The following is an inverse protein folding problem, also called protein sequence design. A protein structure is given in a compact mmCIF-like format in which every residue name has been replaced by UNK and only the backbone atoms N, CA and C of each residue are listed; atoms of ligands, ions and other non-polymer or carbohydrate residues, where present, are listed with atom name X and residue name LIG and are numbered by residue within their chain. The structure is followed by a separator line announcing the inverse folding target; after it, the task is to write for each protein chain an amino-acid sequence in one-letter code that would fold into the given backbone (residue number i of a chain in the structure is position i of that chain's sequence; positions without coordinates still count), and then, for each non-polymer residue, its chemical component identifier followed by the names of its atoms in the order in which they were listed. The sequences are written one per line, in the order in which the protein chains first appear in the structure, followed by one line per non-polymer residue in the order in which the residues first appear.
data_IF_303025473787
#
_entry.id   IF_303025473787
#
_cell.length_a   1.000
_cell.length_b   1.000
_cell.length_c   1.000
_cell.angle_alpha   90.00
_cell.angle_beta   90.00
_cell.angle_gamma   90.00
#
_symmetry.space_group_name_H-M   'P 1'
#
loop_
_entity.id
_entity.type
_entity.pdbx_description
1 polymer ?
#
# COMPACT_ATOMS: atom_id res chain seq x y z
N UNK A 1 17.76 -4.02 -18.48
CA UNK A 1 17.31 -4.16 -17.89
C UNK A 1 18.24 -4.67 -16.74
N UNK A 2 19.00 -6.27 -17.05
CA UNK A 2 19.45 -6.91 -16.31
C UNK A 2 20.77 -6.11 -15.36
N UNK A 3 21.48 -5.00 -16.09
CA UNK A 3 22.34 -3.76 -14.93
C UNK A 3 21.92 -2.85 -13.99
N UNK A 4 20.41 -2.76 -14.26
CA UNK A 4 19.80 -1.98 -13.02
C UNK A 4 19.71 -2.43 -11.99
N UNK A 5 20.68 -2.13 -10.61
CA UNK A 5 21.53 -2.46 -9.70
C UNK A 5 20.29 -1.86 -8.26
N UNK A 6 20.78 -0.25 -8.58
CA UNK A 6 19.92 0.01 -7.46
C UNK A 6 18.88 1.38 -7.68
N UNK A 7 18.17 1.81 -6.99
CA UNK A 7 17.53 3.06 -7.44
C UNK A 7 15.77 2.55 -7.84
N UNK A 8 15.20 3.34 -7.88
CA UNK A 8 13.25 3.30 -8.02
C UNK A 8 13.34 2.67 -9.46
N UNK A 9 12.33 1.99 -10.09
CA UNK A 9 11.49 1.70 -10.91
C UNK A 9 10.46 2.33 -10.74
N UNK A 10 10.06 3.00 -11.81
CA UNK A 10 8.50 3.26 -11.67
C UNK A 10 7.64 3.28 -13.06
N UNK A 11 6.29 2.63 -12.88
CA UNK A 11 5.43 2.24 -14.07
C UNK A 11 4.30 2.84 -13.82
N UNK A 12 3.56 3.94 -14.59
CA UNK A 12 2.72 4.64 -14.72
C UNK A 12 1.43 3.78 -15.80
N UNK A 13 0.33 3.01 -14.85
CA UNK A 13 -0.37 2.48 -15.40
C UNK A 13 -2.05 3.34 -15.73
N UNK A 14 -2.76 1.96 -16.25
CA UNK A 14 -4.39 2.90 -16.36
C UNK A 14 -5.01 2.36 -14.75
N UNK A 15 -5.49 3.50 -14.07
CA UNK A 15 -6.13 3.18 -12.31
C UNK A 15 -4.90 3.32 -11.51
N UNK A 16 -3.59 2.95 -12.32
CA UNK A 16 -2.78 2.36 -11.04
C UNK A 16 -1.29 3.10 -11.23
N UNK A 17 -0.79 3.42 -10.47
CA UNK A 17 1.00 4.04 -10.72
C UNK A 17 1.49 3.18 -9.79
N UNK A 18 2.70 2.28 -9.95
CA UNK A 18 3.10 1.23 -9.55
C UNK A 18 5.40 1.50 -9.17
N UNK A 19 5.70 1.53 -7.89
CA UNK A 19 7.14 1.93 -7.96
C UNK A 19 7.39 0.56 -7.40
N UNK A 20 9.04 0.58 -7.38
CA UNK A 20 9.50 -0.65 -7.04
C UNK A 20 11.50 -0.10 -6.37
N UNK A 21 11.72 -0.38 -5.46
CA UNK A 21 12.94 -0.30 -4.85
C UNK A 21 13.55 -1.16 -5.35
N UNK A 22 14.48 -1.19 -5.87
CA UNK A 22 15.82 -2.47 -6.24
C UNK A 22 17.13 -1.68 -5.44
N UNK A 23 17.46 -2.61 -4.63
CA UNK A 23 18.91 -2.60 -4.00
C UNK A 23 19.75 -3.67 -4.06
N UNK A 24 21.04 -3.73 -4.81
CA UNK A 24 21.31 -4.97 -5.16
C UNK A 24 21.52 -5.68 -6.07
N UNK A 25 19.97 -5.44 -7.16
CA UNK A 25 19.74 -6.09 -8.03
C UNK A 25 18.09 -6.80 -7.09
N UNK A 26 17.67 -6.84 -6.12
CA UNK A 26 17.17 -7.42 -5.69
C UNK A 26 15.26 -6.28 -4.72
N UNK A 27 14.78 -6.96 -5.21
CA UNK A 27 13.10 -6.17 -4.70
C UNK A 27 13.28 -5.45 -3.35
N UNK A 28 13.37 -4.36 -3.01
CA UNK A 28 13.09 -4.07 -1.10
C UNK A 28 11.97 -3.60 -0.65
N UNK A 29 11.35 -2.91 -1.45
CA UNK A 29 10.12 -2.28 -1.62
C UNK A 29 9.02 -2.10 -2.59
N UNK A 30 7.94 -1.79 -2.64
CA UNK A 30 6.98 -1.78 -3.63
C UNK A 30 5.90 -1.13 -2.57
N UNK A 31 5.67 0.41 -4.03
CA UNK A 31 4.23 1.14 -3.67
C UNK A 31 3.36 1.18 -4.77
N UNK A 32 2.19 1.16 -3.95
CA UNK A 32 1.11 1.21 -5.21
C UNK A 32 0.05 2.65 -4.65
N UNK A 33 0.36 3.27 -6.29
CA UNK A 33 -0.94 4.49 -6.03
C UNK A 33 -2.19 4.42 -6.52
N UNK A 34 -3.16 4.05 -6.57
CA UNK A 34 -4.28 4.01 -7.16
C UNK A 34 -5.09 5.25 -7.52
N UNK A 35 -5.71 5.58 -8.90
CA UNK A 35 -6.31 6.90 -8.65
C UNK A 35 -7.72 6.65 -8.17
N UNK A 36 -7.43 8.46 -7.39
CA UNK A 36 -8.71 8.17 -6.14
C UNK A 36 -8.62 10.04 -6.10
N UNK A 37 -9.64 10.19 -5.54
CA UNK A 37 -9.90 11.90 -5.43
C UNK A 37 -9.62 11.69 -3.87
N UNK A 38 -9.42 11.19 -3.19
CA UNK A 38 -8.54 11.46 -1.69
C UNK A 38 -7.42 12.62 -1.73
N UNK A 39 -7.69 13.18 -0.21
CA UNK A 39 -6.49 14.23 -0.26
C UNK A 39 -5.23 13.60 0.34
N UNK A 40 -4.14 13.60 -0.34
CA UNK A 40 -2.96 12.93 0.01
C UNK A 40 -2.31 13.50 1.04
N UNK A 41 -1.55 12.72 1.56
CA UNK A 41 -0.58 13.20 2.66
C UNK A 41 0.20 14.03 2.33
N UNK A 42 0.53 15.18 3.23
CA UNK A 42 1.45 16.07 2.84
C UNK A 42 0.48 17.64 2.01
N UNK A 43 -0.70 17.41 1.73
CA UNK A 43 -1.64 17.98 0.77
C UNK A 43 -2.19 19.35 2.15
N UNK A 44 -2.04 20.73 1.17
CA UNK A 44 -2.40 21.65 2.18
C UNK A 44 -3.49 22.47 1.73
N UNK A 45 -4.79 22.13 2.33
CA UNK A 45 -6.42 22.60 1.54
C UNK A 45 -6.95 23.01 2.40
N UNK A 46 -7.81 24.03 2.42
CA UNK A 46 -8.70 25.12 2.75
C UNK A 46 -10.06 23.68 3.27
N UNK A 47 -10.31 24.10 4.31
CA UNK A 47 -10.94 23.10 5.01
C UNK A 47 -12.45 23.96 5.78
N UNK A 48 -13.26 23.92 5.62
CA UNK A 48 -14.58 24.11 7.16
C UNK A 48 -14.74 23.48 8.53
N UNK A 49 -14.60 24.07 9.33
CA UNK A 49 -14.64 23.23 10.54
C UNK A 49 -16.17 22.81 11.03
N UNK A 50 -16.34 21.45 11.20
CA UNK A 50 -18.12 21.37 11.52
C UNK A 50 -18.23 21.45 12.67
N UNK A 51 -17.28 20.41 13.80
CA UNK A 51 -17.94 19.87 14.84
C UNK A 51 -16.54 19.59 16.02
N UNK A 52 -16.84 19.39 17.19
CA UNK A 52 -15.59 18.74 17.85
C UNK A 52 -16.17 17.27 18.13
N UNK A 53 -15.06 16.05 17.89
CA UNK A 53 -15.37 15.33 17.80
C UNK A 53 -14.96 14.66 19.38
N UNK A 54 -14.12 15.25 19.95
CA UNK A 54 -13.81 15.22 21.21
C UNK A 54 -13.10 16.38 21.78
N UNK A 55 -13.91 16.97 22.96
CA UNK A 55 -14.29 18.29 23.28
C UNK A 55 -12.35 18.71 24.05
N UNK A 56 -12.46 19.62 23.24
CA UNK A 56 -10.98 20.68 23.19
C UNK A 56 -9.83 19.36 22.73
N UNK A 57 -9.55 18.46 22.34
CA UNK A 57 -9.01 17.75 21.66
C UNK A 57 -8.70 17.64 20.49
N UNK A 58 -10.11 17.37 19.68
CA UNK A 58 -9.74 17.16 17.92
C UNK A 58 -11.61 17.35 17.63
N UNK A 59 -11.64 17.42 16.49
CA UNK A 59 -12.82 18.09 15.85
C UNK A 59 -12.89 17.14 14.28
N UNK A 60 -14.48 17.53 13.63
CA UNK A 60 -14.15 17.45 12.60
C UNK A 60 -14.23 18.21 11.39
N UNK A 61 -13.53 18.30 10.34
CA UNK A 61 -13.49 19.17 9.37
C UNK A 61 -14.02 18.68 7.99
N UNK A 62 -14.60 19.70 7.16
CA UNK A 62 -14.73 19.19 5.56
C UNK A 62 -13.92 20.07 5.03
N UNK A 63 -13.31 19.21 4.12
CA UNK A 63 -12.39 19.33 2.91
C UNK A 63 -12.94 20.14 2.25
N UNK A 64 -12.20 21.09 1.23
CA UNK A 64 -13.35 21.60 -0.05
C UNK A 64 -13.40 20.64 -0.92
N UNK A 65 -12.83 18.97 -1.37
CA UNK A 65 -13.25 18.57 -1.64
C UNK A 65 -15.07 17.65 -1.17
N UNK A 66 -15.35 18.02 -0.15
CA UNK A 66 -16.29 17.29 0.50
C UNK A 66 -16.10 16.26 1.20
N UNK A 67 -14.74 15.88 0.99
CA UNK A 67 -13.93 14.52 2.49
C UNK A 67 -14.09 15.12 3.56
N UNK A 68 -14.53 14.38 4.62
CA UNK A 68 -14.73 14.39 5.99
C UNK A 68 -13.10 14.35 6.33
N UNK A 69 -12.20 15.04 7.36
CA UNK A 69 -11.18 14.30 8.33
C UNK A 69 -11.01 14.98 9.85
N UNK A 70 -10.46 14.04 10.14
CA UNK A 70 -10.20 14.43 11.41
C UNK A 70 -8.91 15.68 11.92
N UNK A 71 -9.60 16.45 12.78
CA UNK A 71 -8.56 17.54 12.90
C UNK A 71 -7.85 17.20 14.35
N UNK A 72 -6.54 17.39 14.34
CA UNK A 72 -6.30 17.14 15.73
C UNK A 72 -4.75 17.45 15.40
N UNK A 73 -4.12 18.28 16.17
CA UNK A 73 -4.46 18.88 17.30
C UNK A 73 -5.66 20.03 17.16
N UNK A 74 -6.68 20.68 17.94
CA UNK A 74 -7.97 21.32 17.85
C UNK A 74 -7.14 22.53 18.51
N UNK A 75 -7.31 23.47 17.19
CA UNK A 75 -7.31 25.15 17.59
C UNK A 75 -8.30 25.60 18.87
N UNK A 76 -7.83 26.57 19.52
CA UNK A 76 -8.48 27.48 20.55
C UNK A 76 -9.53 28.20 19.77
N UNK A 77 -10.80 28.78 20.14
CA UNK A 77 -11.75 29.36 19.82
C UNK A 77 -12.55 29.17 18.58
N UNK A 78 -12.53 28.08 17.69
CA UNK A 78 -12.82 27.66 16.62
C UNK A 78 -14.47 27.71 16.70
N UNK A 79 -14.96 28.28 15.50
CA UNK A 79 -16.78 27.86 15.59
C UNK A 79 -16.92 27.25 14.38
N UNK A 80 -18.19 26.64 14.57
CA UNK A 80 -18.58 25.89 13.71
C UNK A 80 -19.02 26.46 12.04
N UNK A 81 -18.73 26.52 11.07
CA UNK A 81 -18.17 27.09 10.10
C UNK A 81 -17.15 27.62 9.47
N UNK A 82 -16.03 27.99 10.79
CA UNK A 82 -15.21 28.70 10.27
C UNK A 82 -14.37 28.21 9.46
N UNK A 83 -14.11 28.78 8.74
CA UNK A 83 -12.62 28.58 7.36
C UNK A 83 -10.99 28.32 8.30
N UNK A 84 -10.61 27.44 7.69
CA UNK A 84 -9.30 26.99 8.30
C UNK A 84 -8.86 26.61 6.96
N UNK A 85 -6.92 26.64 6.94
CA UNK A 85 -6.02 25.95 6.01
C UNK A 85 -5.43 25.04 7.54
N UNK A 86 -5.63 23.47 6.28
CA UNK A 86 -5.37 22.55 7.42
C UNK A 86 -4.01 21.48 6.38
N UNK A 87 -3.20 20.81 6.90
CA UNK A 87 -2.47 20.22 6.43
C UNK A 87 -2.61 18.53 6.77
N UNK A 88 -3.29 17.22 5.71
CA UNK A 88 -3.24 16.35 5.80
C UNK A 88 -2.10 15.32 6.41
N UNK A 89 -1.72 14.95 7.19
CA UNK A 89 -1.09 13.99 7.96
C UNK A 89 -1.31 12.65 7.63
N UNK A 90 -2.08 12.32 7.59
CA UNK A 90 -2.82 10.69 7.23
C UNK A 90 -4.22 10.82 6.16
N UNK A 91 -4.16 10.08 5.15
CA UNK A 91 -5.11 10.00 4.06
C UNK A 91 -6.11 9.11 4.50
N UNK A 92 -7.31 9.24 3.80
CA UNK A 92 -8.57 8.40 3.93
C UNK A 92 -7.82 6.83 3.64
N UNK A 93 -8.17 5.73 4.22
CA UNK A 93 -8.25 4.30 4.57
C UNK A 93 -9.45 3.81 4.62
N UNK A 94 -9.60 2.80 3.31
CA UNK A 94 -10.43 1.58 3.98
C UNK A 94 -9.92 0.66 5.50
N UNK A 95 -10.71 0.03 6.11
CA UNK A 95 -11.04 -0.96 7.21
C UNK A 95 -11.44 -1.89 6.69
N UNK A 96 -10.82 -3.14 7.33
CA UNK A 96 -11.32 -4.57 6.83
C UNK A 96 -12.93 -4.34 7.50
N UNK A 97 -13.78 -5.11 6.67
CA UNK A 97 -15.41 -4.52 7.45
C UNK A 97 -15.75 -3.30 6.88
N UNK A 98 -15.92 -2.77 5.80
CA UNK A 98 -16.18 -1.82 5.30
C UNK A 98 -16.31 -0.33 6.09
N UNK A 99 -15.40 -0.47 6.91
CA UNK A 99 -14.79 1.29 7.88
C UNK A 99 -14.17 2.09 6.85
N UNK A 100 -14.85 3.20 6.94
CA UNK A 100 -13.86 4.40 6.71
C UNK A 100 -12.84 5.05 8.05
N UNK A 101 -11.44 4.66 7.51
CA UNK A 101 -11.05 5.70 8.87
C UNK A 101 -10.69 7.39 7.72
N UNK A 102 -11.39 8.43 8.55
CA UNK A 102 -11.36 9.56 7.93
C UNK A 102 -9.60 9.89 7.95
N UNK A 103 -9.88 10.84 6.37
CA UNK A 103 -8.42 10.67 7.14
C UNK A 103 -8.07 12.19 8.09
N UNK A 104 -6.46 12.34 8.69
CA UNK A 104 -6.15 12.70 9.62
C UNK A 104 -5.56 14.18 8.93
N UNK A 105 -5.81 15.04 9.71
CA UNK A 105 -5.00 16.60 9.10
C UNK A 105 -5.00 17.52 10.50
N UNK A 106 -4.06 18.58 10.70
CA UNK A 106 -3.46 19.52 11.55
C UNK A 106 -3.75 20.90 10.98
N UNK A 107 -4.00 21.64 11.76
CA UNK A 107 -3.48 23.17 11.29
C UNK A 107 -2.13 23.32 10.03
N UNK A 108 -2.20 23.93 9.45
CA UNK A 108 -1.39 24.31 9.01
C UNK A 108 -0.68 25.84 9.68
N UNK A 109 0.75 25.98 9.24
CA UNK A 109 1.70 26.80 9.32
C UNK A 109 0.74 28.23 8.80
N UNK A 110 0.85 29.43 9.31
CA UNK A 110 0.21 30.62 9.09
C UNK A 110 1.17 30.78 7.97
N UNK A 111 0.31 31.43 6.86
CA UNK A 111 0.39 31.38 5.86
C UNK A 111 1.42 30.65 4.76
N UNK A 112 0.88 29.56 5.26
CA UNK A 112 1.02 28.60 4.22
C UNK A 112 0.57 27.98 2.60
N UNK A 113 1.10 27.93 1.70
CA UNK A 113 0.63 27.83 0.05
C UNK A 113 -0.25 26.82 0.27
N UNK A 114 -1.55 26.99 -0.54
CA UNK A 114 -2.69 25.34 -0.87
C UNK A 114 -1.62 24.74 -1.92
N UNK A 115 -1.34 23.60 -1.44
CA UNK A 115 -0.80 22.36 -2.38
C UNK A 115 -0.86 21.54 -2.58
N UNK A 116 -1.44 20.51 -3.77
CA UNK A 116 -1.34 18.66 -3.53
C UNK A 116 -0.48 18.39 -2.75
N UNK A 117 -0.49 17.25 -2.35
CA UNK A 117 0.08 16.11 -1.99
C UNK A 117 0.81 15.23 -3.05
N UNK A 118 2.54 15.36 -2.65
CA UNK A 118 3.29 14.44 -3.61
C UNK A 118 2.39 13.45 -4.09
N UNK A 119 2.23 13.50 -4.96
CA UNK A 119 1.78 12.00 -6.02
C UNK A 119 3.14 10.58 -5.97
N UNK A 120 3.22 9.44 -5.91
CA UNK A 120 3.66 8.43 -6.23
C UNK A 120 4.92 8.87 -6.86
N UNK A 121 4.88 9.56 -8.13
CA UNK A 121 6.07 10.07 -8.61
C UNK A 121 6.99 11.00 -8.12
N UNK A 122 6.38 11.91 -7.48
CA UNK A 122 6.92 13.27 -6.97
C UNK A 122 8.03 12.64 -5.76
N UNK A 123 6.93 11.77 -5.10
CA UNK A 123 7.81 10.75 -3.61
C UNK A 123 9.11 10.31 -4.65
N UNK A 124 8.92 9.71 -5.28
CA UNK A 124 10.27 9.03 -5.91
C UNK A 124 11.42 9.56 -6.31
N UNK A 125 11.54 10.31 -6.78
CA UNK A 125 11.66 11.98 -7.35
C UNK A 125 12.61 12.87 -6.17
N UNK A 126 11.67 13.10 -4.75
CA UNK A 126 12.23 13.52 -4.04
C UNK A 126 12.93 12.86 -2.58
N UNK A 127 12.81 11.05 -2.82
CA UNK A 127 13.91 10.40 -2.77
C UNK A 127 15.39 10.54 -2.56
N UNK A 128 16.08 11.27 -3.57
CA UNK A 128 17.34 11.81 -4.16
C UNK A 128 17.73 10.12 -5.14
N UNK A 129 17.29 9.22 -4.83
CA UNK A 129 17.48 7.73 -5.39
C UNK A 129 17.72 7.69 -7.03
N UNK A 130 18.25 7.00 -7.40
CA UNK A 130 18.15 6.90 -9.57
C UNK A 130 17.04 6.41 -9.28
N UNK A 131 16.05 6.94 -10.31
CA UNK A 131 14.66 7.00 -10.56
C UNK A 131 14.76 6.59 -12.20
N UNK A 132 14.24 5.24 -12.47
CA UNK A 132 13.76 4.70 -13.93
C UNK A 132 12.70 4.39 -14.15
N UNK A 133 11.58 5.70 -14.98
CA UNK A 133 10.29 5.23 -15.77
C UNK A 133 10.72 4.53 -16.50
N UNK A 134 9.53 3.78 -16.40
CA UNK A 134 9.26 2.40 -17.60
C UNK A 134 7.95 2.71 -18.58
N UNK A 135 8.30 2.35 -19.70
CA UNK A 135 7.18 2.44 -20.51
C UNK A 135 6.02 1.31 -20.66
N UNK A 136 4.98 1.89 -21.11
CA UNK A 136 3.57 0.57 -20.89
C UNK A 136 3.61 -0.49 -21.83
N UNK A 137 4.41 -0.54 -22.74
CA UNK A 137 4.74 -1.64 -23.94
C UNK A 137 6.20 -2.11 -23.66
N UNK A 138 7.09 -1.82 -22.65
CA UNK A 138 8.15 -2.47 -22.50
C UNK A 138 7.74 -3.60 -21.87
N UNK A 139 8.75 -4.83 -22.00
CA UNK A 139 8.81 -6.13 -21.26
C UNK A 139 7.97 -5.96 -19.92
N UNK A 140 7.76 -6.97 -19.24
CA UNK A 140 7.70 -6.63 -17.82
C UNK A 140 8.72 -6.86 -16.74
N UNK A 141 9.48 -5.98 -16.34
CA UNK A 141 10.57 -5.12 -15.68
C UNK A 141 10.36 -6.05 -14.37
N UNK A 142 9.31 -5.36 -13.69
CA UNK A 142 8.68 -5.32 -12.40
C UNK A 142 8.22 -7.29 -12.35
N UNK A 143 7.95 -8.05 -13.09
CA UNK A 143 7.79 -9.26 -12.91
C UNK A 143 9.09 -9.92 -12.89
N UNK A 144 10.14 -9.30 -13.56
CA UNK A 144 11.73 -10.17 -13.61
C UNK A 144 11.94 -9.76 -12.23
N UNK A 145 11.67 -8.30 -11.34
CA UNK A 145 12.24 -8.31 -10.39
C UNK A 145 11.07 -8.97 -9.07
N UNK A 146 10.34 -9.64 -9.33
CA UNK A 146 9.54 -10.42 -8.02
C UNK A 146 8.02 -9.48 -8.00
N UNK A 147 7.70 -8.51 -8.53
CA UNK A 147 6.04 -7.87 -8.46
C UNK A 147 5.44 -8.90 -7.79
N UNK A 148 5.36 -9.89 -8.83
CA UNK A 148 3.79 -10.69 -8.81
C UNK A 148 4.17 -11.71 -7.64
N UNK A 149 5.32 -12.45 -6.93
CA UNK A 149 5.32 -12.96 -5.75
C UNK A 149 4.67 -11.84 -4.73
N UNK A 150 5.70 -10.36 -5.15
CA UNK A 150 4.87 -9.61 -3.75
C UNK A 150 3.48 -9.25 -3.41
N UNK A 151 2.92 -9.30 -5.21
CA UNK A 151 1.45 -8.98 -4.84
C UNK A 151 0.75 -10.41 -4.44
N UNK A 152 0.97 -11.72 -4.89
CA UNK A 152 0.55 -12.49 -4.15
C UNK A 152 0.99 -12.85 -2.80
N UNK A 153 2.00 -11.97 -2.01
CA UNK A 153 1.58 -12.45 -0.83
C UNK A 153 1.22 -11.15 0.10
N UNK A 154 0.93 -10.06 -0.71
CA UNK A 154 0.36 -8.98 0.16
C UNK A 154 -0.81 -9.80 0.07
N UNK A 155 -1.36 -10.06 -1.32
CA UNK A 155 -2.92 -10.45 -1.30
C UNK A 155 -3.86 -12.18 -0.74
N UNK A 156 -2.54 -12.54 -0.27
CA UNK A 156 -2.94 -14.30 0.36
C UNK A 156 -2.51 -13.66 1.87
N UNK A 157 -1.83 -12.71 2.32
CA UNK A 157 -1.13 -12.16 3.58
C UNK A 157 -0.23 -13.50 4.24
N UNK A 158 0.49 -14.36 2.99
CA UNK A 158 1.65 -15.60 3.54
C UNK A 158 2.70 -15.07 2.52
N UNK A 159 3.52 -15.55 3.65
CA UNK A 159 4.67 -15.19 3.32
C UNK A 159 5.81 -16.69 3.48
N UNK A 160 6.49 -17.39 2.68
CA UNK A 160 7.10 -18.72 3.02
C UNK A 160 8.40 -18.05 3.16
N UNK A 161 9.59 -18.69 3.95
CA UNK A 161 10.72 -18.20 4.13
C UNK A 161 11.44 -19.78 4.91
N UNK A 162 12.70 -19.70 4.62
CA UNK A 162 13.31 -20.91 4.84
C UNK A 162 12.89 -21.69 6.46
N UNK A 163 12.30 -22.38 6.28
CA UNK A 163 11.99 -23.28 7.55
C UNK A 163 10.90 -22.67 8.20
N UNK A 164 9.75 -21.56 7.58
CA UNK A 164 8.59 -20.87 8.16
C UNK A 164 7.50 -20.56 7.46
N UNK A 165 6.70 -19.96 7.85
CA UNK A 165 5.93 -18.70 7.38
C UNK A 165 5.61 -17.77 8.22
N UNK A 166 5.47 -16.22 7.61
CA UNK A 166 4.46 -15.15 8.63
C UNK A 166 3.05 -15.34 7.79
N UNK A 167 1.88 -15.11 8.40
CA UNK A 167 0.61 -15.45 8.15
C UNK A 167 -0.06 -13.49 8.53
N UNK A 168 -0.39 -12.93 7.48
CA UNK A 168 -0.69 -11.46 7.80
C UNK A 168 -2.43 -11.39 8.37
N UNK A 169 -2.71 -10.76 9.15
CA UNK A 169 -4.01 -10.58 9.44
C UNK A 169 -4.22 -9.35 9.34
N UNK A 170 -5.06 -8.44 8.57
CA UNK A 170 -5.54 -7.02 8.64
C UNK A 170 -6.64 -7.51 9.83
N UNK A 171 -6.59 -6.58 10.73
CA UNK A 171 -7.72 -6.53 11.62
C UNK A 171 -7.74 -4.46 12.24
N UNK A 172 -9.19 -3.90 12.57
CA UNK A 172 -9.18 -2.65 12.25
C UNK A 172 -8.46 -2.09 13.44
N UNK A 173 -7.75 -2.76 14.32
CA UNK A 173 -6.90 -2.13 15.70
C UNK A 173 -5.54 -2.22 15.02
N UNK A 174 -4.91 -3.16 14.61
CA UNK A 174 -3.94 -3.34 14.04
C UNK A 174 -3.42 -4.75 13.49
N UNK A 175 -2.00 -4.57 12.65
CA UNK A 175 -2.02 -5.70 11.67
C UNK A 175 -1.00 -6.65 12.70
N UNK A 176 -1.90 -8.12 12.58
CA UNK A 176 -1.19 -9.26 13.11
C UNK A 176 -0.70 -10.20 12.77
N UNK A 177 0.71 -10.22 13.00
CA UNK A 177 1.51 -11.38 11.93
C UNK A 177 1.82 -12.47 12.76
N UNK A 178 1.31 -13.31 12.97
CA UNK A 178 1.86 -15.33 13.56
C UNK A 178 3.02 -15.62 12.25
N UNK A 179 3.68 -16.51 13.42
CA UNK A 179 4.95 -17.34 13.11
C UNK A 179 4.36 -18.52 13.01
N UNK A 180 4.75 -19.53 12.11
CA UNK A 180 4.73 -20.92 12.04
C UNK A 180 5.77 -21.25 11.39
N UNK A 181 6.04 -22.69 11.72
CA UNK A 181 7.03 -23.59 10.91
C UNK A 181 7.34 -24.74 11.85
N UNK A 182 8.06 -25.69 11.18
CA UNK A 182 8.68 -26.90 12.19
C UNK A 182 9.78 -26.79 12.63
N UNK A 183 10.77 -25.44 12.08
CA UNK A 183 11.96 -25.56 13.70
C UNK A 183 11.86 -24.89 14.93
N UNK A 184 13.08 -25.62 15.46
CA UNK A 184 13.23 -25.34 17.10
C UNK A 184 12.63 -23.95 17.29
N UNK A 185 12.13 -23.77 18.62
CA UNK A 185 11.64 -22.06 18.79
C UNK A 185 12.62 -20.94 18.48
N UNK A 186 13.88 -20.89 19.13
CA UNK A 186 14.81 -19.94 18.96
C UNK A 186 15.22 -19.77 17.30
N UNK A 187 15.72 -21.15 17.12
CA UNK A 187 15.59 -20.99 15.81
C UNK A 187 14.82 -20.03 14.59
N UNK A 188 13.42 -20.76 14.81
CA UNK A 188 12.58 -20.03 13.98
C UNK A 188 12.28 -18.13 14.02
N UNK A 189 12.29 -18.48 15.70
CA UNK A 189 11.81 -16.79 16.06
C UNK A 189 13.31 -16.04 15.53
N UNK A 190 14.29 -16.30 15.05
CA UNK A 190 15.26 -15.47 14.88
C UNK A 190 15.19 -15.24 13.05
N UNK A 191 15.08 -16.44 12.69
CA UNK A 191 14.36 -16.51 11.19
C UNK A 191 13.09 -15.49 11.08
N UNK A 192 11.87 -15.84 11.40
CA UNK A 192 11.02 -14.89 11.27
C UNK A 192 11.26 -13.38 11.79
N UNK A 193 12.05 -13.14 12.43
CA UNK A 193 12.49 -11.89 13.16
C UNK A 193 12.90 -10.84 12.02
N UNK A 194 13.78 -11.69 11.35
CA UNK A 194 14.28 -10.87 10.08
C UNK A 194 13.29 -10.87 9.07
N UNK A 195 12.37 -12.11 8.98
CA UNK A 195 11.61 -11.81 7.64
C UNK A 195 10.15 -10.68 7.79
N UNK A 196 10.05 -10.52 8.83
CA UNK A 196 9.53 -9.62 9.30
C UNK A 196 9.79 -8.33 9.53
N UNK A 197 10.93 -7.95 9.52
CA UNK A 197 11.39 -6.51 9.44
C UNK A 197 11.48 -6.36 7.91
N UNK A 198 12.11 -7.11 6.30
CA UNK A 198 11.72 -7.46 5.49
C UNK A 198 10.30 -6.86 5.09
N UNK A 199 9.45 -7.67 5.50
CA UNK A 199 8.46 -7.73 5.01
C UNK A 199 7.54 -6.41 5.35
N UNK A 200 7.76 -6.35 6.36
CA UNK A 200 7.17 -4.44 7.23
C UNK A 200 7.82 -3.60 5.91
N UNK A 201 9.02 -3.76 5.59
CA UNK A 201 9.59 -2.24 4.67
C UNK A 201 9.49 -2.73 3.35
N UNK A 202 9.02 -4.00 2.83
CA UNK A 202 8.77 -4.09 1.54
C UNK A 202 7.48 -4.33 1.02
N UNK A 203 6.46 -4.60 1.86
CA UNK A 203 4.97 -4.14 1.77
C UNK A 203 4.27 -3.12 2.29
N UNK A 204 4.98 -2.13 2.70
CA UNK A 204 4.86 -0.53 3.03
C UNK A 204 3.99 -0.26 4.61
N UNK A 205 4.22 -1.93 5.39
CA UNK A 205 3.36 -1.93 6.60
C UNK A 205 3.34 -1.14 7.76
N UNK A 206 2.34 -0.18 7.93
CA UNK A 206 2.54 0.95 9.20
C UNK A 206 1.79 0.81 9.85
N UNK A 207 1.62 1.72 10.81
CA UNK A 207 1.09 1.59 11.95
C UNK A 207 1.34 0.69 12.92
N UNK A 208 0.33 0.61 13.80
CA UNK A 208 0.23 -0.86 14.62
C UNK A 208 0.47 -1.83 14.45
N UNK A 209 1.11 -2.97 14.61
CA UNK A 209 1.67 -4.11 14.34
C UNK A 209 2.07 -5.02 15.27
N UNK A 210 1.43 -6.26 15.51
CA UNK A 210 1.68 -7.25 16.61
C UNK A 210 2.12 -8.21 15.84
N UNK A 211 3.54 -8.92 16.51
CA UNK A 211 4.12 -10.55 15.74
C UNK A 211 3.85 -10.67 16.99
N UNK A 212 3.08 -12.69 17.04
CA UNK A 212 3.30 -13.80 17.80
C UNK A 212 4.39 -14.55 17.41
N UNK A 213 5.59 -14.71 17.28
CA UNK A 213 6.75 -15.39 18.09
C UNK A 213 6.35 -16.46 18.71
N UNK A 214 7.47 -17.71 18.08
CA UNK A 214 6.64 -18.46 18.97
C UNK A 214 7.16 -18.30 20.48
N UNK A 215 6.82 -19.44 21.33
CA UNK A 215 7.19 -18.98 23.00
C UNK A 215 8.80 -19.63 22.99
N UNK A 216 9.45 -18.29 23.64
CA UNK A 216 10.70 -18.59 24.09
C UNK A 216 11.25 -18.18 25.30
N UNK A 217 11.44 -19.56 26.36
CA UNK A 217 11.16 -19.03 27.89
C UNK A 217 12.58 -18.32 28.34
N UNK A 218 14.08 -18.41 27.70
CA UNK A 218 15.16 -17.31 27.81
C UNK A 218 14.82 -15.75 27.02
N UNK A 219 15.27 -15.00 28.44
CA UNK A 219 15.27 -13.56 28.28
C UNK A 219 16.14 -13.80 27.04
N UNK A 220 17.34 -14.29 27.35
CA UNK A 220 18.40 -14.07 26.06
C UNK A 220 18.07 -14.10 25.07
N UNK A 221 17.52 -15.42 24.32
CA UNK A 221 17.11 -15.90 23.52
C UNK A 221 15.99 -14.68 22.93
N UNK A 222 14.71 -14.06 23.54
CA UNK A 222 14.37 -13.11 23.11
C UNK A 222 14.63 -11.97 23.02
N UNK A 223 15.98 -11.32 23.16
CA UNK A 223 16.61 -10.43 22.88
C UNK A 223 17.39 -10.78 22.11
N UNK A 224 17.84 -11.89 21.40
CA UNK A 224 18.63 -12.22 20.69
C UNK A 224 17.66 -11.85 19.38
N UNK A 225 16.41 -12.24 19.34
CA UNK A 225 15.94 -12.42 18.06
C UNK A 225 15.10 -11.22 17.81
N UNK A 226 14.80 -9.82 19.25
CA UNK A 226 14.66 -8.95 19.06
C UNK A 226 15.65 -7.85 18.50
N UNK A 227 17.02 -8.36 18.36
CA UNK A 227 18.45 -7.40 18.10
C UNK A 227 18.25 -7.72 16.21
N UNK A 228 18.19 -9.00 15.88
CA UNK A 228 17.85 -9.72 14.53
C UNK A 228 16.97 -9.06 13.97
N UNK A 229 15.51 -8.45 14.45
CA UNK A 229 14.44 -7.29 13.65
C UNK A 229 15.18 -6.44 13.73
N UNK A 230 15.92 -5.63 14.55
CA UNK A 230 16.69 -3.99 14.60
C UNK A 230 18.15 -4.16 13.36
N UNK A 231 18.43 -5.12 13.28
CA UNK A 231 19.42 -5.04 12.26
C UNK A 231 19.05 -5.19 10.35
N UNK A 232 17.94 -5.60 10.86
CA UNK A 232 16.65 -5.73 9.25
C UNK A 232 15.92 -4.43 9.09
N UNK A 233 15.46 -4.07 9.99
CA UNK A 233 14.70 -2.96 10.14
C UNK A 233 15.08 -1.13 9.69
N UNK A 234 14.95 -1.13 8.27
CA UNK A 234 15.57 -0.11 7.64
C UNK A 234 14.67 1.05 8.25
N UNK A 235 13.65 1.08 8.33
CA UNK A 235 12.39 1.94 8.51
C UNK A 235 11.71 2.67 9.52
N UNK A 236 12.14 3.49 10.12
CA UNK A 236 11.34 4.00 11.36
C UNK A 236 10.28 3.91 11.89
N UNK A 237 10.84 2.87 13.28
CA UNK A 237 9.60 2.48 14.20
C UNK A 237 10.22 2.06 15.63
N UNK A 238 9.34 2.22 16.35
CA UNK A 238 9.31 2.24 18.13
C UNK A 238 9.04 0.65 18.07
N UNK A 239 9.60 -0.26 18.70
CA UNK A 239 9.15 -1.47 18.99
C UNK A 239 9.47 -2.23 20.83
N UNK A 240 7.93 -2.65 21.42
CA UNK A 240 8.29 -3.00 22.57
C UNK A 240 9.83 -4.24 22.64
N UNK A 241 10.14 -4.61 23.56
CA UNK A 241 10.61 -6.02 24.09
C UNK A 241 9.86 -7.29 23.25
N UNK A 242 9.88 -8.45 23.19
CA UNK A 242 9.52 -9.38 23.19
C UNK A 242 9.35 -9.89 24.04
N UNK A 243 7.76 -10.35 24.91
CA UNK A 243 7.60 -10.41 26.00
C UNK A 243 7.18 -12.13 26.40
N UNK A 244 6.95 -12.68 27.57
CA UNK A 244 6.67 -13.89 27.86
C UNK A 244 6.19 -14.70 26.84
N UNK A 245 4.80 -14.31 26.62
CA UNK A 245 4.12 -15.07 25.49
C UNK A 245 4.65 -14.89 24.03
N UNK A 246 5.73 -14.18 23.86
CA UNK A 246 6.50 -14.44 22.81
C UNK A 246 6.15 -12.83 21.84
N UNK A 247 5.11 -12.51 22.21
CA UNK A 247 4.28 -10.93 21.64
C UNK A 247 5.30 -9.86 21.27
N UNK A 248 5.31 -9.30 20.18
CA UNK A 248 6.19 -8.17 20.27
C UNK A 248 5.13 -7.36 19.53
N UNK A 249 4.82 -5.80 20.04
CA UNK A 249 4.40 -4.61 19.44
C UNK A 249 5.20 -3.64 18.63
N UNK A 250 4.85 -3.14 17.31
CA UNK A 250 5.70 -2.40 16.72
C UNK A 250 4.86 -1.26 16.36
N UNK A 251 5.12 -0.35 16.49
CA UNK A 251 4.80 1.23 16.06
C UNK A 251 5.62 1.70 15.10
N UNK A 252 4.77 2.19 13.94
CA UNK A 252 5.79 3.63 13.20
C UNK A 252 4.18 4.30 12.39
N UNK A 253 5.06 5.42 11.93
CA UNK A 253 3.84 6.83 11.30
C UNK A 253 3.26 5.75 10.26
N UNK A 254 1.86 6.06 10.23
CA UNK A 254 0.85 5.49 9.15
C UNK A 254 0.30 6.82 8.94
N UNK A 255 0.50 6.69 7.27
CA UNK A 255 0.21 8.23 6.37
C UNK A 255 -0.48 7.67 5.72
N UNK A 256 -0.37 6.53 4.93
CA UNK A 256 -1.57 5.91 3.70
C UNK A 256 -1.98 3.98 4.04
N UNK A 257 -2.46 3.87 3.14
CA UNK A 257 -2.33 2.29 3.15
C UNK A 257 -1.46 2.00 2.69
N UNK A 258 -1.25 0.74 3.27
CA UNK A 258 -0.25 -0.51 3.07
C UNK A 258 -0.61 -0.98 1.74
N UNK A 259 0.55 -1.83 1.23
CA UNK A 259 0.25 -2.68 0.48
C UNK A 259 -0.85 -3.56 0.39
N UNK A 260 -0.97 -4.47 1.17
CA UNK A 260 -1.63 -5.48 1.80
C UNK A 260 -2.94 -4.68 1.64
N UNK A 261 -2.98 -3.49 2.89
CA UNK A 261 -4.70 -2.92 2.75
C UNK A 261 -5.01 -2.46 1.63
N UNK A 262 -4.12 -1.99 0.13
CA UNK A 262 -4.65 -2.01 -0.52
C UNK A 262 -5.52 -2.68 -1.60
N UNK A 263 -4.51 -3.92 -1.74
CA UNK A 263 -4.91 -5.12 -2.23
C UNK A 263 -5.94 -6.43 -1.48
N UNK A 264 -6.29 -5.70 -0.36
CA UNK A 264 -6.82 -6.69 0.20
C UNK A 264 -8.42 -5.88 0.25
N UNK A 265 -8.16 -4.92 0.24
CA UNK A 265 -9.72 -3.85 0.39
C UNK A 265 -10.48 -4.56 -1.13
N UNK A 266 -9.94 -4.58 -2.16
CA UNK A 266 -10.94 -4.38 -3.48
C UNK A 266 -9.66 -5.73 -4.84
N UNK A 267 -10.00 -7.08 -4.31
CA UNK A 267 -9.44 -7.84 -4.80
C UNK A 267 -9.79 -7.94 -6.51
N UNK A 268 -11.00 -7.50 -6.55
CA UNK A 268 -11.46 -7.34 -8.16
C UNK A 268 -10.80 -6.03 -8.47
N UNK A 269 -10.72 -4.99 -7.85
CA UNK A 269 -9.86 -4.29 -8.67
C UNK A 269 -8.23 -4.25 -8.89
N UNK A 270 -7.83 -5.07 -7.88
CA UNK A 270 -6.32 -5.54 -8.06
C UNK A 270 -6.66 -6.64 -9.37
N UNK A 271 -7.15 -7.29 -9.15
CA UNK A 271 -7.24 -8.17 -10.74
C UNK A 271 -7.73 -7.49 -12.11
N UNK A 272 -8.35 -6.38 -11.65
CA UNK A 272 -8.45 -5.79 -13.06
C UNK A 272 -7.61 -4.78 -13.47
N UNK A 273 -6.94 -4.17 -12.45
CA UNK A 273 -5.84 -3.17 -12.54
C UNK A 273 -4.58 -4.13 -13.31
N UNK A 274 -3.98 -5.27 -12.43
CA UNK A 274 -2.99 -6.16 -13.11
C UNK A 274 -3.67 -6.38 -14.70
N UNK A 275 -4.98 -6.84 -14.70
CA UNK A 275 -4.90 -7.33 -16.81
C UNK A 275 -5.21 -6.14 -17.31
N UNK A 276 -5.19 -4.96 -16.96
CA UNK A 276 -5.04 -3.55 -17.86
C UNK A 276 -3.65 -3.93 -18.34
N UNK A 277 -2.68 -4.21 -17.31
CA UNK A 277 -0.98 -3.81 -17.63
C UNK A 277 -1.12 -4.92 -18.54
N UNK A 278 -1.62 -6.12 -18.73
CA UNK A 278 -1.07 -7.46 -19.61
C UNK A 278 -1.10 -6.57 -20.79
N UNK A 279 -2.58 -6.00 -20.88
CA UNK A 279 -3.27 -5.89 -21.85
C UNK A 279 -2.49 -4.67 -22.77
N UNK A 280 -2.02 -3.93 -22.08
CA UNK A 280 -0.83 -2.60 -22.53
C UNK A 280 0.42 -3.20 -22.98
N UNK A 281 0.90 -4.54 -22.41
CA UNK A 281 2.03 -5.23 -23.34
C UNK A 281 1.35 -6.31 -24.40
N UNK A 282 0.44 -6.59 -24.54
CA UNK A 282 -0.37 -7.33 -25.46
C UNK A 282 0.00 -6.93 -26.94
N UNK A 283 1.67 -7.08 -27.53
CA UNK A 283 1.29 -6.61 -28.92
C UNK A 283 0.28 -7.69 -29.74
N UNK A 284 0.65 -7.46 -31.14
CA UNK A 284 -0.01 -7.03 -31.95
C UNK A 284 -1.13 -6.55 -32.95
N UNK A 285 -1.69 -6.69 -34.16
CA UNK A 285 -2.28 -5.79 -34.70
C UNK A 285 -3.46 -6.13 -34.64
N UNK A 286 -4.78 -5.13 -35.41
CA UNK A 286 -6.14 -5.76 -35.25
C UNK A 286 -7.37 -5.69 -33.65
N UNK A 287 -8.38 -6.05 -33.45
CA UNK A 287 -8.74 -5.94 -32.32
C UNK A 287 -8.26 -6.09 -30.97
N UNK A 288 -8.39 -6.17 -29.67
CA UNK A 288 -8.47 -6.65 -28.40
C UNK A 288 -9.40 -6.94 -27.49
N UNK A 289 -9.61 -8.50 -27.68
CA UNK A 289 -10.60 -9.06 -27.44
C UNK A 289 -10.21 -9.57 -25.61
N UNK A 290 -10.90 -8.64 -24.34
CA UNK A 290 -10.08 -9.18 -23.33
C UNK A 290 -11.73 -9.72 -22.37
N UNK A 291 -11.34 -11.11 -22.38
CA UNK A 291 -11.96 -12.07 -21.53
C UNK A 291 -11.74 -12.49 -19.95
N UNK A 292 -12.93 -12.27 -19.47
CA UNK A 292 -12.81 -12.11 -17.78
C UNK A 292 -14.09 -12.48 -17.60
N UNK A 293 -13.90 -12.41 -16.17
CA UNK A 293 -15.22 -12.75 -14.94
C UNK A 293 -15.90 -11.96 -15.23
N UNK A 294 -17.14 -11.94 -15.05
CA UNK A 294 -17.89 -10.99 -15.00
C UNK A 294 -17.86 -9.65 -13.75
N UNK A 295 -17.54 -9.99 -13.15
CA UNK A 295 -17.45 -8.85 -11.53
C UNK A 295 -16.24 -7.82 -12.36
N UNK A 296 -14.94 -8.45 -12.94
CA UNK A 296 -13.86 -7.35 -13.78
C UNK A 296 -14.86 -6.81 -14.58
N UNK A 297 -15.51 -7.18 -15.73
CA UNK A 297 -16.28 -6.95 -16.74
C UNK A 297 -17.06 -5.32 -16.02
N UNK A 298 -17.60 -5.69 -15.13
CA UNK A 298 -18.57 -4.81 -14.38
C UNK A 298 -17.60 -3.35 -13.83
N UNK A 299 -16.34 -4.02 -13.04
CA UNK A 299 -15.73 -2.67 -12.74
C UNK A 299 -15.05 -1.94 -14.02
N UNK A 300 -14.96 -2.32 -15.28
CA UNK A 300 -14.35 -2.23 -17.18
C UNK A 300 -15.23 -1.19 -16.97
N UNK A 301 -16.85 -1.86 -17.22
CA UNK A 301 -18.25 -1.05 -17.67
C UNK A 301 -18.17 0.21 -16.55
N UNK A 302 -17.83 0.33 -15.37
CA UNK A 302 -18.40 1.47 -14.51
C UNK A 302 -17.54 2.23 -14.91
N UNK A 303 -15.61 1.93 -15.69
CA UNK A 303 -14.51 2.89 -15.51
C UNK A 303 -14.24 3.27 -17.40
N UNK A 304 -15.54 3.36 -17.79
CA UNK A 304 -15.25 3.19 -19.35
C UNK A 304 -13.97 4.09 -20.24
N UNK A 305 -13.99 5.14 -19.26
CA UNK A 305 -12.98 6.11 -19.73
C UNK A 305 -10.75 5.11 -19.08
N UNK A 306 -10.76 4.55 -18.60
CA UNK A 306 -10.07 3.41 -18.61
C UNK A 306 -9.58 2.02 -19.93
N UNK A 307 -10.28 1.91 -20.55
CA UNK A 307 -10.45 1.24 -21.78
C UNK A 307 -10.19 2.08 -22.71
N UNK A 308 -10.96 3.17 -22.81
CA UNK A 308 -10.57 4.22 -23.90
C UNK A 308 -8.80 4.58 -23.92
N UNK A 309 -8.71 4.50 -22.76
CA UNK A 309 -7.16 4.88 -22.76
C UNK A 309 -6.27 3.46 -23.19
N UNK A 310 -6.64 2.65 -22.61
CA UNK A 310 -6.15 1.59 -23.22
C UNK A 310 -6.25 1.06 -24.53
N UNK A 311 -7.42 1.61 -25.27
CA UNK A 311 -7.68 1.91 -26.63
C UNK A 311 -6.52 2.88 -27.58
N UNK A 312 -6.75 3.85 -26.95
CA UNK A 312 -5.33 4.85 -27.06
C UNK A 312 -4.35 4.47 -27.32
N UNK A 313 -3.61 3.65 -25.80
CA UNK A 313 -2.00 3.63 -25.75
C UNK A 313 -1.55 2.59 -26.44
N UNK A 314 -2.58 1.44 -27.07
CA UNK A 314 -2.24 0.05 -27.91
C UNK A 314 -2.62 0.68 -29.14
N UNK A 315 -3.64 1.47 -29.70
CA UNK A 315 -4.02 1.43 -31.16
C UNK A 315 -4.76 0.65 -31.58
N UNK A 316 -5.65 -0.05 -30.44
CA UNK A 316 -6.28 -0.92 -30.53
C UNK A 316 -7.99 -1.03 -30.36
N UNK A 317 -8.64 -1.28 -30.99
CA UNK A 317 -10.16 -1.46 -30.50
C UNK A 317 -10.75 -2.09 -29.82
N UNK A 318 -10.73 -2.28 -28.31
CA UNK A 318 -11.02 -3.10 -27.25
C UNK A 318 -12.08 -3.29 -27.34
N UNK A 319 -12.31 -4.47 -26.81
CA UNK A 319 -13.66 -5.18 -26.34
C UNK A 319 -13.56 -6.02 -25.21
N UNK A 320 -14.51 -6.16 -24.36
CA UNK A 320 -14.88 -6.98 -23.13
C UNK A 320 -15.99 -8.12 -23.03
N UNK A 321 -15.44 -9.25 -23.11
CA UNK A 321 -16.16 -10.32 -22.59
C UNK A 321 -16.70 -10.76 -21.67
N UNK A 322 -17.40 -11.27 -20.83
CA UNK A 322 -17.90 -11.21 -19.51
C UNK A 322 -18.32 -13.08 -19.51
N UNK A 323 -17.43 -14.33 -18.99
CA UNK A 323 -17.23 -15.57 -18.45
C UNK A 323 -17.10 -15.91 -17.58
N UNK A 324 -18.48 -16.55 -16.71
CA UNK A 324 -18.45 -17.11 -15.35
C UNK A 324 -17.37 -18.39 -15.15
N UNK A 325 -16.74 -18.89 -16.16
CA UNK A 325 -15.76 -20.08 -16.07
C UNK A 325 -14.53 -19.30 -16.19
N UNK A 326 -14.22 -18.15 -15.63
CA UNK A 326 -12.76 -17.47 -15.73
C UNK A 326 -12.91 -17.63 -14.37
N UNK A 327 -12.11 -17.81 -13.53
CA UNK A 327 -11.72 -17.36 -11.93
C UNK A 327 -11.34 -15.68 -11.86
N UNK A 328 -11.85 -15.35 -10.66
CA UNK A 328 -11.38 -13.30 -10.89
C UNK A 328 -10.29 -13.20 -10.75
N UNK A 329 -8.89 -13.81 -10.51
CA UNK A 329 -7.87 -13.61 -10.38
C UNK A 329 -7.34 -14.27 -12.05
N UNK A 330 -8.03 -14.38 -13.09
CA UNK A 330 -7.70 -14.60 -14.10
C UNK A 330 -8.27 -14.15 -15.17
N UNK A 331 -8.10 -14.42 -16.60
CA UNK A 331 -8.37 -13.43 -17.71
C UNK A 331 -7.44 -13.80 -19.07
N UNK A 332 -8.30 -13.56 -20.09
CA UNK A 332 -7.23 -13.58 -21.43
C UNK A 332 -7.27 -11.89 -21.95
N UNK A 333 -6.26 -11.98 -22.87
CA UNK A 333 -5.76 -10.41 -23.88
C UNK A 333 -5.36 -11.39 -24.84
N UNK A 334 -6.66 -11.02 -25.83
CA UNK A 334 -6.20 -11.55 -27.90
C UNK A 334 -6.11 -10.57 -28.48
#
# INVERSE_FOLDING_TARGET
MADFQNGWLFEAGIGENRAMLIENGQCTRIFIERESDIARAGAVVDAKFNDQWVAGKSGIVVLESGEEALLQPLPKGLTEGSSMRVEVVREAMAERGGQMKRAKVKPAPDGAMLRSGPDLMAWMEASGQVLKQLHPHDTDHFAERGWHEAIEQAGSGRIEFEGGTLLFSLTPAMTVIDVDGPLPPFELAKRAAREVALALVRLDITGNVGVDFPTLEAKAERNAAAVIFDEHMTADCERTAINGFGFMQIVSRKTRASVPEIVQSDKVLTATLALLRQAERSGGSGSMDIKVHPAIAAKLAQRQHWLDKLAKRTGRAVSVEASGSIAINGGSVS
#
